data_IF_818124000805
#
_entry.id   IF_818124000805
#
_cell.length_a   1.000
_cell.length_b   1.000
_cell.length_c   1.000
_cell.angle_alpha   90.00
_cell.angle_beta   90.00
_cell.angle_gamma   90.00
#
_symmetry.space_group_name_H-M   'P 1'
#
loop_
_entity.id
_entity.type
_entity.pdbx_description
1 polymer ?
#
# COMPACT_ATOMS: atom_id res chain seq x y z
N UNK A 1 1.07 -4.25 28.23
CA UNK A 1 -0.25 -4.05 27.32
C UNK A 1 -0.20 -2.74 27.54
N UNK A 2 -0.53 -1.48 25.96
CA UNK A 2 -0.52 -0.56 25.78
C UNK A 2 -1.94 -0.20 26.13
N UNK A 3 -1.85 1.19 27.03
CA UNK A 3 -2.94 2.22 27.16
C UNK A 3 -3.70 2.75 25.53
N UNK A 4 -4.92 3.06 25.29
CA UNK A 4 -5.29 3.59 23.99
C UNK A 4 -4.51 4.30 23.55
N UNK A 5 -4.59 5.12 24.63
CA UNK A 5 -3.70 6.53 24.26
C UNK A 5 -2.27 6.22 23.96
N UNK A 6 -1.32 6.00 24.82
CA UNK A 6 0.01 5.42 24.37
C UNK A 6 0.45 4.70 22.97
N UNK A 7 -0.63 3.76 22.43
CA UNK A 7 -0.78 3.09 21.47
C UNK A 7 -1.19 4.29 19.88
N UNK A 8 -2.27 5.33 20.26
CA UNK A 8 -2.19 6.24 19.27
C UNK A 8 -0.79 7.44 19.74
N UNK A 9 -0.50 8.00 20.63
CA UNK A 9 0.98 8.23 20.60
C UNK A 9 1.93 7.77 19.54
N UNK A 10 1.89 6.67 20.19
CA UNK A 10 3.45 5.75 19.07
C UNK A 10 2.90 5.74 17.32
N UNK A 11 1.17 5.33 16.74
CA UNK A 11 1.31 5.77 15.60
C UNK A 11 1.34 6.72 15.06
N UNK A 12 1.26 7.84 15.81
CA UNK A 12 1.44 9.60 15.07
C UNK A 12 2.91 9.69 15.18
N UNK A 13 3.38 9.21 16.45
CA UNK A 13 5.22 9.71 16.12
C UNK A 13 5.83 8.83 15.07
N UNK A 14 5.18 7.63 14.95
CA UNK A 14 5.80 6.58 13.44
C UNK A 14 5.58 7.45 12.64
N UNK A 15 4.16 8.08 11.99
CA UNK A 15 3.52 8.42 11.22
C UNK A 15 4.62 9.95 10.81
N UNK A 16 5.08 10.45 11.61
CA UNK A 16 5.24 12.09 12.22
C UNK A 16 7.01 11.55 11.31
N UNK A 17 7.59 10.07 12.34
CA UNK A 17 9.02 10.44 12.00
C UNK A 17 9.17 9.63 10.09
N UNK A 18 8.00 8.85 9.74
CA UNK A 18 8.58 8.48 8.67
C UNK A 18 8.49 9.86 7.87
N UNK A 19 7.22 10.17 7.78
CA UNK A 19 7.31 11.79 6.77
C UNK A 19 8.42 12.43 6.90
N UNK A 20 9.29 12.89 8.18
CA UNK A 20 10.21 13.24 8.21
C UNK A 20 11.30 13.41 7.21
N UNK A 21 11.54 11.76 7.77
CA UNK A 21 12.96 11.02 7.64
C UNK A 21 12.83 10.81 5.84
N UNK A 22 11.65 10.82 5.42
CA UNK A 22 11.95 10.30 3.94
C UNK A 22 10.21 11.62 3.14
N UNK A 23 11.19 13.38 3.08
CA UNK A 23 9.98 13.99 2.71
C UNK A 23 9.57 14.01 1.27
N UNK A 24 8.25 13.54 0.73
CA UNK A 24 8.09 12.84 -0.34
C UNK A 24 6.69 13.48 -0.31
N UNK A 25 6.26 13.59 -1.44
CA UNK A 25 4.76 13.61 -2.35
C UNK A 25 4.15 12.51 -2.74
N UNK A 26 3.51 11.55 -1.57
CA UNK A 26 3.00 10.22 -2.09
C UNK A 26 2.06 10.49 -3.08
N UNK A 27 1.65 9.79 -3.67
CA UNK A 27 0.22 9.84 -4.32
C UNK A 27 -1.02 9.63 -3.66
N UNK A 28 -1.18 8.34 -2.89
CA UNK A 28 -1.66 7.93 -2.03
C UNK A 28 -3.00 7.96 -3.14
N UNK A 29 -4.13 8.58 -2.45
CA UNK A 29 -5.36 8.99 -3.07
C UNK A 29 -5.31 10.18 -4.44
N UNK A 30 -4.30 10.69 -4.94
CA UNK A 30 -4.10 11.16 -5.94
C UNK A 30 -4.04 10.44 -7.31
N UNK A 31 -4.45 9.39 -7.71
CA UNK A 31 -4.00 8.68 -8.68
C UNK A 31 -4.47 9.25 -10.02
N UNK A 32 -5.70 10.36 -9.75
CA UNK A 32 -6.33 10.73 -11.24
C UNK A 32 -7.45 9.34 -11.41
N UNK A 33 -7.75 8.04 -10.85
CA UNK A 33 -8.40 7.33 -11.82
C UNK A 33 -9.48 6.78 -10.09
N UNK A 34 -10.56 7.25 -10.37
CA UNK A 34 -11.32 6.48 -9.28
C UNK A 34 -11.11 5.16 -8.95
N UNK A 35 -11.44 5.45 -7.19
CA UNK A 35 -11.59 3.59 -6.80
C UNK A 35 -9.86 3.80 -6.81
N UNK A 36 -8.96 4.09 -7.61
CA UNK A 36 -7.45 3.76 -6.87
C UNK A 36 -6.64 4.53 -6.04
N UNK A 37 -6.30 4.03 -5.02
CA UNK A 37 -5.46 4.46 -4.06
C UNK A 37 -4.67 3.88 -3.86
N UNK A 38 -3.20 4.29 -3.62
CA UNK A 38 -1.94 3.44 -2.55
C UNK A 38 -2.32 4.10 -1.10
N UNK A 39 -1.95 2.95 -0.50
CA UNK A 39 -1.86 3.08 1.37
C UNK A 39 -0.51 2.11 1.98
N UNK A 40 -0.24 2.68 2.57
CA UNK A 40 0.99 2.21 3.65
C UNK A 40 -0.26 1.91 5.01
N UNK A 41 0.21 0.77 5.68
CA UNK A 41 -0.24 -0.08 6.45
C UNK A 41 0.69 -0.36 7.39
N UNK A 42 0.59 0.04 8.58
CA UNK A 42 1.38 -0.59 9.26
C UNK A 42 0.79 -0.69 11.57
N UNK A 43 0.45 -1.94 11.10
CA UNK A 43 -0.13 -2.25 12.51
C UNK A 43 0.64 -2.82 13.73
N UNK A 44 0.42 -3.58 14.86
CA UNK A 44 0.90 -4.14 16.08
C UNK A 44 1.63 -5.53 15.29
N UNK A 45 1.30 -5.89 14.12
CA UNK A 45 2.08 -7.04 13.36
C UNK A 45 2.38 -7.17 12.48
N UNK A 46 2.35 -6.42 11.35
CA UNK A 46 2.73 -6.35 10.07
C UNK A 46 2.99 -4.73 9.57
N UNK A 47 3.49 -4.70 8.55
CA UNK A 47 3.78 -3.75 7.94
C UNK A 47 3.75 -3.75 6.27
N UNK A 48 3.00 -2.93 5.51
CA UNK A 48 2.72 -3.69 4.10
C UNK A 48 2.19 -1.81 2.94
N UNK A 49 2.91 -2.14 2.37
CA UNK A 49 2.31 -1.29 0.83
C UNK A 49 1.07 -1.71 0.03
N UNK A 50 0.17 -1.12 0.03
CA UNK A 50 -1.05 -1.56 -1.29
C UNK A 50 -1.54 -0.74 -2.37
N UNK A 51 -1.99 -1.00 -3.41
CA UNK A 51 -3.43 -0.35 -4.60
C UNK A 51 -4.52 -1.34 -4.64
N UNK A 52 -5.08 -0.34 -3.88
CA UNK A 52 -6.71 -0.78 -3.48
C UNK A 52 -7.49 0.02 -4.47
N UNK A 53 -8.35 -1.09 -5.11
CA UNK A 53 -9.39 -0.14 -6.03
C UNK A 53 -10.57 -0.74 -5.59
N UNK A 54 -11.41 -0.14 -5.40
CA UNK A 54 -12.58 0.43 -4.78
C UNK A 54 -13.78 1.36 -5.52
N UNK A 55 -14.04 0.97 -6.43
CA UNK A 55 -15.34 1.24 -7.06
C UNK A 55 -16.51 0.59 -7.48
N UNK A 56 -17.38 0.74 -8.00
CA UNK A 56 -18.67 -0.15 -8.63
C UNK A 56 -17.93 -1.09 -9.77
N UNK A 57 -19.02 -2.29 -9.19
CA UNK A 57 -18.14 -3.77 -9.62
C UNK A 57 -17.90 -3.73 -11.22
N UNK A 58 -18.44 -2.88 -12.24
CA UNK A 58 -18.39 -3.70 -13.78
C UNK A 58 -16.67 -2.09 -13.64
N UNK A 59 -16.49 -1.05 -12.60
CA UNK A 59 -15.41 -0.47 -13.01
C UNK A 59 -14.52 -0.95 -12.57
N UNK A 60 -14.51 -1.77 -11.57
CA UNK A 60 -13.51 -2.50 -10.80
C UNK A 60 -13.28 -3.83 -11.30
N UNK A 61 -13.99 -4.66 -12.10
CA UNK A 61 -13.55 -5.67 -12.89
C UNK A 61 -12.57 -4.80 -14.21
N UNK A 62 -12.97 -4.18 -15.28
CA UNK A 62 -12.28 -3.19 -15.95
C UNK A 62 -10.63 -3.14 -15.61
N UNK A 63 -10.91 -2.22 -14.40
CA UNK A 63 -9.71 -1.71 -13.66
C UNK A 63 -8.37 -2.92 -13.89
N UNK A 64 -9.25 -4.51 -12.71
CA UNK A 64 -8.37 -5.19 -12.40
C UNK A 64 -7.82 -5.98 -13.55
N UNK A 65 -8.82 -6.45 -14.45
CA UNK A 65 -8.17 -6.74 -15.66
C UNK A 65 -6.82 -6.05 -16.14
N UNK A 66 -7.16 -4.88 -16.54
CA UNK A 66 -5.96 -4.31 -16.86
C UNK A 66 -4.65 -4.29 -15.78
N UNK A 67 -4.50 -4.37 -14.37
CA UNK A 67 -3.73 -4.56 -13.79
C UNK A 67 -2.73 -5.77 -13.74
N UNK A 68 -3.97 -7.16 -13.33
CA UNK A 68 -3.59 -8.65 -13.88
C UNK A 68 -3.18 -8.53 -15.07
N UNK A 69 -3.12 -7.99 -16.60
CA UNK A 69 -2.45 -7.91 -17.33
C UNK A 69 -1.19 -7.43 -17.70
N UNK A 70 -0.59 -6.87 -17.06
CA UNK A 70 0.34 -5.75 -16.62
C UNK A 70 1.33 -6.90 -15.10
N UNK A 71 0.53 -7.61 -14.74
CA UNK A 71 1.13 -8.75 -13.04
C UNK A 71 2.70 -9.02 -13.74
N UNK A 72 3.01 -9.53 -15.20
CA UNK A 72 4.31 -9.74 -15.14
C UNK A 72 5.52 -8.68 -15.07
N UNK A 73 4.48 -7.72 -15.60
CA UNK A 73 5.79 -6.27 -15.42
C UNK A 73 6.19 -5.98 -14.28
N UNK A 74 5.14 -5.61 -13.50
CA UNK A 74 4.88 -5.15 -12.03
C UNK A 74 6.04 -6.28 -11.25
N UNK A 75 6.32 -7.85 -11.40
CA UNK A 75 7.19 -8.47 -10.85
C UNK A 75 8.04 -9.15 -11.52
N UNK A 76 8.48 -8.49 -12.57
CA UNK A 76 9.95 -8.76 -13.12
C UNK A 76 10.40 -7.74 -12.91
N UNK A 77 10.28 -5.95 -12.78
CA UNK A 77 10.99 -4.90 -13.13
C UNK A 77 10.59 -4.17 -11.72
N UNK A 78 9.44 -4.34 -11.15
CA UNK A 78 9.06 -3.33 -9.55
C UNK A 78 9.38 -4.46 -8.19
N UNK A 79 8.31 -4.99 -8.81
CA UNK A 79 7.77 -5.88 -7.01
C UNK A 79 7.67 -7.07 -7.14
N UNK A 80 9.13 -7.90 -7.56
CA UNK A 80 8.49 -9.41 -7.52
C UNK A 80 8.01 -9.99 -6.81
N UNK A 81 7.65 -9.59 -5.06
CA UNK A 81 6.74 -10.47 -4.62
C UNK A 81 5.75 -10.08 -4.17
N UNK A 82 5.06 -8.97 -5.17
CA UNK A 82 3.55 -8.12 -4.85
C UNK A 82 2.41 -9.65 -4.70
N UNK A 83 2.13 -9.54 -4.11
CA UNK A 83 0.40 -10.42 -4.44
C UNK A 83 -0.81 -9.56 -4.50
N UNK A 84 -1.86 -10.20 -5.26
CA UNK A 84 -2.52 -10.35 -6.23
C UNK A 84 -3.94 -10.36 -5.20
N UNK A 85 -5.09 -9.57 -5.09
CA UNK A 85 -6.33 -10.65 -4.37
C UNK A 85 -7.17 -10.00 -4.83
N UNK A 86 -8.16 -10.56 -6.07
CA UNK A 86 -9.04 -9.75 -6.50
C UNK A 86 -10.93 -9.49 -5.57
N UNK A 87 -10.63 -10.30 -4.61
CA UNK A 87 -11.74 -9.87 -3.80
C UNK A 87 -11.06 -10.06 -2.34
N UNK A 88 -10.77 -8.84 -1.91
CA UNK A 88 -10.39 -8.53 -0.31
C UNK A 88 -11.54 -7.84 0.33
N UNK A 89 -11.92 -8.43 1.49
CA UNK A 89 -12.84 -7.85 2.47
C UNK A 89 -12.32 -6.74 3.72
N UNK A 90 -12.85 -5.36 3.47
CA UNK A 90 -12.26 -4.83 4.64
C UNK A 90 -13.25 -4.93 5.87
N UNK A 91 -12.67 -4.43 7.24
CA UNK A 91 -13.23 -5.24 8.02
C UNK A 91 -14.74 -4.24 8.07
N UNK A 92 -15.21 -3.45 7.44
CA UNK A 92 -16.65 -3.00 7.35
C UNK A 92 -17.34 -3.78 6.43
N UNK A 93 -16.93 -4.80 5.90
CA UNK A 93 -17.51 -5.45 5.20
C UNK A 93 -17.77 -5.57 3.56
N UNK A 94 -16.94 -4.17 2.99
CA UNK A 94 -16.86 -3.80 1.36
C UNK A 94 -15.69 -4.52 0.90
N UNK A 95 -16.05 -5.04 -0.12
CA UNK A 95 -15.03 -5.62 -1.19
C UNK A 95 -14.24 -5.00 -2.19
N UNK A 96 -12.72 -5.39 -2.12
CA UNK A 96 -12.25 -4.09 -3.00
C UNK A 96 -11.43 -5.33 -3.39
N UNK A 97 -10.55 -4.49 -4.73
CA UNK A 97 -9.79 -5.61 -5.25
C UNK A 97 -8.18 -5.08 -4.90
N UNK A 98 -7.39 -6.08 -4.12
CA UNK A 98 -5.88 -5.40 -3.68
C UNK A 98 -4.11 -5.84 -4.01
N UNK A 99 -3.59 -5.06 -4.83
CA UNK A 99 -2.24 -5.51 -5.13
C UNK A 99 -1.38 -5.08 -3.74
N UNK A 100 -0.71 -5.68 -3.23
CA UNK A 100 0.20 -5.28 -1.89
C UNK A 100 1.52 -6.34 -2.26
N UNK A 101 2.37 -5.40 -0.90
CA UNK A 101 3.90 -6.39 -0.50
C UNK A 101 4.24 -5.96 0.95
N UNK A 102 3.98 -7.05 1.69
CA UNK A 102 4.05 -7.40 2.66
C UNK A 102 5.42 -7.42 3.23
N UNK A 103 6.06 -6.35 4.38
CA UNK A 103 6.95 -6.75 4.78
C UNK A 103 7.07 -8.14 5.71
N UNK A 104 8.42 -9.30 4.89
CA UNK A 104 7.98 -10.74 5.47
C UNK A 104 8.41 -10.51 7.10
N UNK A 105 9.63 -9.63 7.57
CA UNK A 105 9.62 -9.88 8.92
C UNK A 105 8.60 -9.20 9.92
N UNK A 106 8.45 -9.50 11.00
CA UNK A 106 7.40 -9.77 11.88
C UNK A 106 7.91 -8.67 12.52
N UNK A 107 6.95 -7.20 12.38
CA UNK A 107 7.13 -5.78 12.68
C UNK A 107 5.85 -5.73 14.11
N UNK A 108 6.48 -4.24 14.52
CA UNK A 108 5.25 -3.93 15.31
C UNK A 108 5.22 -2.33 15.42
N UNK A 109 4.02 -1.39 14.94
CA UNK A 109 3.82 -0.28 15.15
C UNK A 109 4.18 0.08 16.89
N UNK A 110 3.99 -0.32 17.97
CA UNK A 110 4.65 0.21 19.23
C UNK A 110 6.00 -0.73 19.39
N UNK A 111 6.73 -1.71 18.75
CA UNK A 111 8.06 -1.72 19.01
C UNK A 111 8.71 -0.49 17.96
N UNK A 112 10.00 0.23 18.69
CA UNK A 112 10.54 1.67 18.09
C UNK A 112 11.77 0.45 17.55
N UNK A 113 12.09 -0.25 17.74
CA UNK A 113 13.20 -0.98 16.81
C UNK A 113 12.88 -1.77 15.42
N UNK A 114 11.43 -1.99 15.28
CA UNK A 114 11.24 -1.94 13.90
C UNK A 114 10.93 -1.06 13.42
N UNK A 115 10.94 0.53 13.57
CA UNK A 115 10.26 1.23 12.51
C UNK A 115 11.38 1.63 11.65
N UNK A 116 12.70 1.59 11.76
CA UNK A 116 13.92 1.53 10.77
C UNK A 116 13.63 1.10 9.50
N UNK A 117 13.34 -0.34 10.10
CA UNK A 117 13.38 -1.45 8.62
C UNK A 117 11.84 -1.20 8.15
N UNK A 118 10.63 -0.79 8.75
CA UNK A 118 9.44 -0.59 8.20
C UNK A 118 9.86 0.63 7.27
N UNK A 119 10.11 1.89 7.64
CA UNK A 119 10.37 2.92 6.71
C UNK A 119 11.23 3.15 5.89
N UNK A 120 12.14 2.21 5.61
CA UNK A 120 13.30 1.93 4.86
C UNK A 120 12.30 1.23 3.79
N UNK A 121 11.77 -0.41 4.01
CA UNK A 121 11.19 -0.56 3.40
C UNK A 121 9.74 0.10 2.56
N UNK A 122 9.09 0.81 3.29
CA UNK A 122 7.93 1.74 2.72
C UNK A 122 8.37 2.57 1.73
N UNK A 123 9.65 3.61 2.05
CA UNK A 123 10.34 4.10 1.02
C UNK A 123 10.49 3.75 0.11
N UNK A 124 11.29 2.76 -0.11
CA UNK A 124 12.04 1.58 -1.31
C UNK A 124 10.98 1.27 -2.16
N UNK A 125 9.75 0.56 -1.62
CA UNK A 125 8.81 -0.11 -2.16
C UNK A 125 7.72 0.39 -2.69
N UNK A 126 7.44 1.33 -1.43
CA UNK A 126 6.26 2.26 -2.72
C UNK A 126 6.77 3.22 -3.62
N UNK A 127 8.15 3.83 -3.80
CA UNK A 127 9.17 4.31 -5.08
C UNK A 127 8.28 3.80 -6.19
N UNK A 128 8.69 2.39 -6.31
CA UNK A 128 8.84 1.13 -6.98
C UNK A 128 7.19 1.02 -7.45
N UNK A 129 6.68 0.93 -6.42
CA UNK A 129 4.75 0.97 -6.91
C UNK A 129 4.49 2.00 -7.53
N UNK A 130 4.97 3.34 -6.87
CA UNK A 130 4.31 4.41 -8.04
C UNK A 130 5.05 4.67 -9.39
N UNK A 131 6.02 4.75 -9.36
CA UNK A 131 6.39 4.45 -10.81
C UNK A 131 6.13 3.66 -12.00
N UNK A 132 6.21 2.41 -11.10
CA UNK A 132 5.20 1.13 -11.86
C UNK A 132 3.96 2.10 -12.54
N UNK A 133 3.23 2.48 -11.25
CA UNK A 133 1.58 3.15 -11.81
C UNK A 133 1.79 4.24 -12.83
N UNK A 134 2.29 5.29 -12.08
CA UNK A 134 2.66 6.37 -13.59
C UNK A 134 3.03 6.00 -14.72
N UNK A 135 3.88 5.19 -14.69
CA UNK A 135 4.63 4.56 -16.64
C UNK A 135 3.38 4.05 -17.11
N UNK A 136 2.57 3.07 -16.50
CA UNK A 136 1.09 2.31 -17.06
C UNK A 136 0.29 2.93 -16.93
N UNK A 137 0.12 3.96 -16.27
CA UNK A 137 -1.02 4.48 -15.73
C UNK A 137 -2.21 4.62 -17.43
N UNK A 138 -1.79 5.02 -18.26
CA UNK A 138 -2.38 5.38 -19.19
C UNK A 138 -2.89 3.96 -20.06
N UNK A 139 -2.68 3.13 -19.84
CA UNK A 139 -3.30 1.60 -19.85
C UNK A 139 -4.19 1.58 -18.66
N UNK A 140 -3.87 1.97 -17.62
CA UNK A 140 -4.97 1.10 -16.43
C UNK A 140 -6.13 1.83 -16.43
N UNK A 141 -5.71 3.11 -16.78
CA UNK A 141 -6.77 4.13 -16.91
C UNK A 141 -7.95 3.70 -17.50
N UNK A 142 -9.29 3.85 -17.21
CA UNK A 142 -10.61 3.47 -17.86
C UNK A 142 -10.85 4.59 -18.77
#
# INVERSE_FOLDING_TARGET
MFSKEESRLLRQDFWTSFGKSFPRKWLLYNTKIKGVAFKFHFDNKSALIALDLEDDLNNRINCWEKLVALKGILKSDYLPDALYEEEFYLDNGKEISRIYLLLEQKVSIHNKNSWRDVMEFFNANMILFEAFFEEYKDIIKT
#
